data_IF_759486779593
#
_entry.id   IF_759486779593
#
_cell.length_a   1.000
_cell.length_b   1.000
_cell.length_c   1.000
_cell.angle_alpha   90.00
_cell.angle_beta   90.00
_cell.angle_gamma   90.00
#
_symmetry.space_group_name_H-M   'P 1'
#
loop_
_entity.id
_entity.type
_entity.pdbx_description
1 polymer ?
#
# COMPACT_ATOMS: atom_id res chain seq x y z
N UNK A 1 -6.80 12.99 -2.22
CA UNK A 1 -8.31 12.98 -0.80
C UNK A 1 -9.70 12.46 -2.27
N UNK A 2 -9.42 12.16 -3.29
CA UNK A 2 -10.44 11.81 -3.81
C UNK A 2 -11.10 10.63 -3.31
N UNK A 3 -10.60 9.28 -2.79
CA UNK A 3 -11.02 8.21 -2.61
C UNK A 3 -11.95 8.22 -1.09
N UNK A 4 -11.71 8.95 -0.43
CA UNK A 4 -12.87 9.26 0.74
C UNK A 4 -14.16 10.13 0.15
N UNK A 5 -14.20 10.65 -0.76
CA UNK A 5 -15.14 11.78 -0.87
C UNK A 5 -16.11 11.27 -0.83
N UNK A 6 -16.61 10.06 -1.99
CA UNK A 6 -17.97 9.73 -2.42
C UNK A 6 -18.40 8.79 -1.41
N UNK A 7 -18.12 8.08 -0.25
CA UNK A 7 -18.77 7.17 0.93
C UNK A 7 -18.57 8.18 2.15
N UNK A 8 -17.87 8.64 2.20
CA UNK A 8 -17.55 9.35 3.87
C UNK A 8 -18.54 10.69 3.60
N UNK A 9 -18.59 11.57 2.31
CA UNK A 9 -19.57 12.94 1.81
C UNK A 9 -18.55 13.93 2.97
N UNK A 10 -20.30 13.99 3.80
CA UNK A 10 -20.12 15.00 4.97
C UNK A 10 -20.28 14.56 6.38
N UNK A 11 -19.72 12.96 6.36
CA UNK A 11 -19.23 12.18 7.52
C UNK A 11 -20.59 11.95 7.58
N UNK A 12 -20.97 10.91 9.07
CA UNK A 12 -22.25 10.26 9.98
C UNK A 12 -23.17 10.77 10.14
N UNK A 13 -24.14 10.87 10.09
CA UNK A 13 -25.41 11.22 10.37
C UNK A 13 -26.76 10.34 10.93
N UNK A 14 -27.49 10.91 11.76
CA UNK A 14 -28.51 9.84 12.11
C UNK A 14 -29.60 10.02 11.48
N UNK A 15 -30.29 8.90 10.85
CA UNK A 15 -31.41 9.16 10.59
C UNK A 15 -32.32 7.66 10.45
N UNK A 16 -33.98 8.24 10.31
CA UNK A 16 -34.86 6.98 10.55
C UNK A 16 -34.92 6.64 9.05
N UNK A 17 -35.98 5.20 8.80
CA UNK A 17 -36.42 5.04 7.69
C UNK A 17 -37.87 5.69 7.55
N UNK A 18 -38.48 5.92 7.21
CA UNK A 18 -39.61 6.56 7.11
C UNK A 18 -39.95 6.65 5.87
N UNK A 19 -41.56 6.53 5.57
CA UNK A 19 -42.24 6.00 4.40
C UNK A 19 -43.02 7.41 4.13
N UNK A 20 -42.73 7.95 3.05
CA UNK A 20 -44.01 9.07 2.29
C UNK A 20 -45.62 8.85 2.40
N UNK A 21 -46.04 9.01 3.31
CA UNK A 21 -47.29 8.73 2.54
C UNK A 21 -48.44 9.06 1.81
N UNK A 22 -48.18 9.59 0.67
CA UNK A 22 -48.41 10.05 -0.17
C UNK A 22 -48.08 9.54 -1.66
N UNK A 23 -47.18 8.54 -1.43
CA UNK A 23 -46.63 8.29 -2.89
C UNK A 23 -45.93 6.15 -2.26
N UNK A 24 -46.01 5.92 -0.98
CA UNK A 24 -45.41 5.25 -0.45
C UNK A 24 -43.48 4.72 -0.86
N UNK A 25 -43.06 5.85 -0.76
CA UNK A 25 -41.49 6.11 -1.12
C UNK A 25 -41.38 5.60 0.28
N UNK A 26 -39.63 4.92 0.36
CA UNK A 26 -39.30 5.33 1.10
C UNK A 26 -37.69 6.49 1.04
N UNK A 27 -37.57 6.86 2.31
CA UNK A 27 -36.78 7.78 2.85
C UNK A 27 -36.18 7.73 3.72
N UNK A 28 -35.02 8.34 3.87
CA UNK A 28 -34.12 8.10 5.26
C UNK A 28 -34.29 9.78 5.48
N UNK A 29 -34.93 10.12 6.80
CA UNK A 29 -35.50 11.18 7.67
C UNK A 29 -34.25 11.72 8.66
N UNK A 30 -33.80 12.61 8.72
CA UNK A 30 -32.27 12.98 9.14
C UNK A 30 -32.94 13.26 10.69
N UNK A 31 -32.23 12.94 11.72
CA UNK A 31 -32.36 13.17 13.21
C UNK A 31 -31.12 13.84 13.79
N UNK A 32 -31.76 14.49 14.93
CA UNK A 32 -30.69 14.98 15.82
C UNK A 32 -31.18 14.75 17.39
N UNK A 33 -30.23 13.86 17.89
CA UNK A 33 -30.17 13.46 19.16
C UNK A 33 -29.18 13.36 19.72
N UNK A 34 -29.52 14.73 20.84
CA UNK A 34 -28.89 15.06 21.39
C UNK A 34 -27.60 14.54 22.77
N UNK A 35 -28.50 12.87 23.01
CA UNK A 35 -27.88 12.14 23.81
C UNK A 35 -27.37 11.04 23.27
N UNK A 36 -27.46 10.55 22.36
CA UNK A 36 -26.46 9.77 21.22
C UNK A 36 -25.50 10.71 20.83
N UNK A 37 -25.56 11.53 20.30
CA UNK A 37 -24.88 12.77 20.01
C UNK A 37 -23.98 13.12 20.60
N UNK A 38 -24.13 13.17 22.14
CA UNK A 38 -23.09 13.84 23.23
C UNK A 38 -22.27 12.25 23.59
N UNK A 39 -22.93 11.40 23.44
CA UNK A 39 -22.62 10.00 23.96
C UNK A 39 -21.46 9.70 23.02
N UNK A 40 -21.52 9.78 21.57
CA UNK A 40 -20.74 9.53 20.85
C UNK A 40 -19.46 10.53 20.90
N UNK A 41 -19.85 11.79 21.12
CA UNK A 41 -18.99 12.94 20.57
C UNK A 41 -17.69 13.02 22.39
N UNK A 42 -18.12 11.94 23.18
CA UNK A 42 -17.39 11.92 24.38
C UNK A 42 -16.13 10.45 24.14
N UNK A 43 -15.87 10.01 22.48
CA UNK A 43 -14.65 9.76 22.26
C UNK A 43 -14.74 10.23 20.86
N UNK A 44 -13.68 9.75 19.82
CA UNK A 44 -13.38 9.92 18.70
C UNK A 44 -14.40 9.45 17.70
N UNK A 45 -15.49 9.14 17.68
CA UNK A 45 -16.15 8.03 17.03
C UNK A 45 -16.35 8.27 15.24
N UNK A 46 -15.95 9.77 14.85
CA UNK A 46 -15.62 10.09 13.24
C UNK A 46 -14.41 9.51 12.76
N UNK A 47 -13.20 9.34 13.58
CA UNK A 47 -11.84 9.09 13.07
C UNK A 47 -12.50 7.66 13.49
N UNK A 48 -12.83 6.49 14.58
CA UNK A 48 -13.07 5.59 14.49
C UNK A 48 -13.86 5.09 13.31
N UNK A 49 -14.74 5.43 13.10
CA UNK A 49 -15.85 5.20 11.86
C UNK A 49 -14.61 5.30 10.58
N UNK A 50 -14.16 6.56 10.29
CA UNK A 50 -13.38 6.62 8.59
C UNK A 50 -12.38 5.74 8.75
N UNK A 51 -11.60 5.07 9.96
CA UNK A 51 -11.38 3.83 9.86
C UNK A 51 -11.36 2.76 9.68
N UNK A 52 -12.61 2.25 9.95
CA UNK A 52 -13.58 1.15 9.78
C UNK A 52 -13.93 1.38 8.15
N UNK A 53 -14.60 2.44 7.93
CA UNK A 53 -14.28 2.49 5.99
C UNK A 53 -13.65 2.57 5.44
N UNK A 54 -12.09 2.90 5.46
CA UNK A 54 -10.77 2.88 4.84
C UNK A 54 -10.58 1.07 4.89
N UNK A 55 -10.51 0.28 5.57
CA UNK A 55 -10.68 -1.09 5.91
C UNK A 55 -11.74 -1.56 5.54
N UNK A 56 -12.91 -1.15 5.27
CA UNK A 56 -14.03 -2.18 4.62
C UNK A 56 -13.78 -1.90 3.07
N UNK A 57 -13.16 -0.58 2.86
CA UNK A 57 -12.86 -0.63 0.98
C UNK A 57 -11.93 -1.13 0.81
N UNK A 58 -10.26 -1.71 1.35
CA UNK A 58 -9.59 -2.24 0.96
C UNK A 58 -9.80 -3.08 1.18
N UNK A 59 -9.70 -4.06 2.48
CA UNK A 59 -9.93 -5.57 2.52
C UNK A 59 -11.31 -6.15 2.53
N UNK A 60 -12.26 -5.64 2.22
CA UNK A 60 -13.92 -5.88 2.33
C UNK A 60 -13.83 -6.22 3.64
N UNK A 61 -13.73 -6.06 4.98
CA UNK A 61 -13.95 -6.23 6.26
C UNK A 61 -12.86 -5.39 7.22
N UNK A 62 -13.43 -5.26 8.56
CA UNK A 62 -12.84 -4.50 9.50
C UNK A 62 -12.69 -4.99 10.77
N UNK A 63 -11.90 -4.91 11.85
CA UNK A 63 -12.19 -5.03 12.97
C UNK A 63 -12.32 -3.98 13.85
N UNK A 64 -13.56 -4.44 15.01
CA UNK A 64 -14.31 -3.72 16.20
C UNK A 64 -13.56 -4.29 17.24
N UNK A 65 -13.27 -3.36 18.28
CA UNK A 65 -13.12 -4.02 20.16
C UNK A 65 -14.14 -2.78 20.55
N UNK A 66 -14.93 -3.92 21.18
CA UNK A 66 -16.37 -3.17 22.00
C UNK A 66 -15.52 -3.11 23.53
N UNK A 67 -15.97 -2.25 23.73
CA UNK A 67 -15.24 -1.67 25.21
C UNK A 67 -16.70 -1.53 26.08
N UNK A 68 -16.84 -2.50 27.43
CA UNK A 68 -18.22 -1.97 28.41
C UNK A 68 -17.41 -1.55 29.33
N UNK A 69 -18.72 -0.92 29.87
CA UNK A 69 -18.67 -0.37 31.28
C UNK A 69 -18.51 -1.75 32.26
N UNK A 70 -17.42 -1.20 33.49
CA UNK A 70 -17.32 -2.18 34.60
C UNK A 70 -18.86 -2.44 35.59
N UNK A 71 -19.63 -1.65 35.35
CA UNK A 71 -21.10 -1.93 36.50
C UNK A 71 -21.36 -3.68 36.51
N UNK A 72 -21.52 -4.03 35.58
CA UNK A 72 -21.61 -5.35 35.86
C UNK A 72 -20.80 -6.17 36.67
N UNK A 73 -19.65 -5.70 37.04
CA UNK A 73 -18.82 -6.23 38.29
C UNK A 73 -19.27 -6.22 39.51
N UNK A 74 -20.60 -5.31 39.97
CA UNK A 74 -20.72 -4.59 40.94
C UNK A 74 -22.29 -4.86 40.60
N UNK A 75 -22.62 -5.62 39.70
CA UNK A 75 -24.20 -5.80 39.88
C UNK A 75 -25.45 -4.60 39.28
N UNK A 76 -24.27 -3.78 38.56
CA UNK A 76 -25.62 -2.87 37.49
C UNK A 76 -25.42 -3.53 35.99
N UNK A 77 -26.30 -2.02 35.60
CA UNK A 77 -26.52 -2.38 33.99
C UNK A 77 -25.12 -2.70 33.11
N UNK A 78 -24.82 -3.29 32.29
CA UNK A 78 -23.88 -3.54 31.05
C UNK A 78 -24.16 -2.49 29.93
N UNK A 79 -23.18 -1.41 29.57
CA UNK A 79 -23.12 -0.50 28.45
C UNK A 79 -21.83 -0.56 27.81
N UNK A 80 -21.93 -0.37 26.31
CA UNK A 80 -20.86 -0.29 25.44
C UNK A 80 -20.63 1.61 25.70
N UNK A 81 -19.07 1.61 26.52
CA UNK A 81 -18.35 2.92 26.86
C UNK A 81 -17.84 3.25 25.15
N UNK A 82 -17.15 2.72 24.73
CA UNK A 82 -16.71 3.00 23.08
C UNK A 82 -16.00 1.65 22.23
N UNK A 83 -15.83 2.36 21.22
CA UNK A 83 -15.38 1.36 20.03
C UNK A 83 -14.23 2.02 19.79
N UNK A 84 -13.27 1.45 19.64
CA UNK A 84 -11.99 0.93 19.13
C UNK A 84 -11.59 -0.16 18.08
N UNK A 85 -11.40 0.82 16.77
CA UNK A 85 -10.88 0.61 15.56
C UNK A 85 -9.47 -0.22 15.75
N UNK A 86 -9.26 -1.37 15.11
CA UNK A 86 -7.86 -2.48 15.15
C UNK A 86 -7.50 -2.29 14.02
N UNK A 87 -6.90 -1.77 13.60
CA UNK A 87 -5.75 -2.07 12.23
C UNK A 87 -6.01 -3.63 11.75
N UNK A 88 -6.01 -3.75 10.62
CA UNK A 88 -6.77 -5.10 9.53
C UNK A 88 -5.27 -5.92 9.87
N UNK A 89 -3.81 -5.30 9.92
CA UNK A 89 -3.01 -6.08 10.05
C UNK A 89 -2.33 -6.93 11.61
N UNK A 90 -3.26 -6.26 12.45
CA UNK A 90 -3.10 -6.22 13.45
C UNK A 90 -3.82 -7.79 14.23
N UNK A 91 -5.02 -7.82 13.49
CA UNK A 91 -5.78 -9.06 14.09
C UNK A 91 -5.84 -10.17 13.44
N UNK A 92 -5.54 -11.56 14.10
CA UNK A 92 -5.88 -12.53 13.43
C UNK A 92 -7.04 -13.32 14.18
N UNK A 93 -7.38 -14.60 14.13
CA UNK A 93 -8.85 -15.22 14.47
C UNK A 93 -8.11 -16.33 15.14
N UNK A 94 -8.26 -17.02 16.17
CA UNK A 94 -7.92 -18.35 16.41
C UNK A 94 -8.24 -19.26 15.81
N UNK A 95 -7.98 -20.21 15.49
CA UNK A 95 -8.59 -21.24 14.33
C UNK A 95 -9.68 -21.96 14.93
N UNK A 96 -10.82 -22.36 14.61
CA UNK A 96 -11.65 -23.49 15.60
C UNK A 96 -11.30 -24.04 15.81
N UNK A 97 -11.45 -25.19 17.54
CA UNK A 97 -11.39 -26.07 18.23
C UNK A 97 -12.68 -27.55 17.33
N UNK A 98 -12.35 -29.05 17.50
CA UNK A 98 -13.02 -29.50 17.12
C UNK A 98 -14.53 -29.26 17.56
N UNK A 99 -14.88 -28.79 18.56
CA UNK A 99 -15.87 -28.11 19.05
C UNK A 99 -16.48 -27.35 19.12
N UNK A 100 -16.10 -26.04 17.97
CA UNK A 100 -17.00 -24.78 17.54
C UNK A 100 -16.38 -25.40 15.85
N UNK A 101 -17.49 -24.65 15.05
CA UNK A 101 -17.46 -24.31 13.26
C UNK A 101 -16.63 -23.06 13.75
N UNK A 102 -16.69 -22.15 14.30
CA UNK A 102 -16.31 -20.64 14.32
C UNK A 102 -15.70 -19.83 15.28
N UNK A 103 -14.51 -19.26 15.08
CA UNK A 103 -14.00 -18.85 16.30
C UNK A 103 -14.13 -18.57 17.17
N UNK A 104 -13.20 -18.50 18.41
CA UNK A 104 -13.87 -17.93 19.70
C UNK A 104 -13.03 -16.66 20.10
N UNK A 105 -11.72 -16.66 19.40
CA UNK A 105 -10.73 -15.51 19.62
C UNK A 105 -10.58 -15.08 18.97
N UNK A 106 -9.88 -13.67 19.17
CA UNK A 106 -8.91 -12.47 18.20
C UNK A 106 -8.00 -12.39 18.91
N UNK A 107 -6.51 -12.80 18.01
CA UNK A 107 -5.15 -12.48 18.44
C UNK A 107 -4.60 -11.03 18.00
N UNK A 108 -4.88 -10.12 18.95
CA UNK A 108 -3.97 -8.58 18.35
C UNK A 108 -2.83 -8.58 18.94
N UNK A 109 -2.28 -8.34 17.80
CA UNK A 109 -0.29 -8.19 17.92
C UNK A 109 0.10 -7.64 16.72
N UNK A 110 1.76 -7.24 17.01
CA UNK A 110 2.69 -6.67 15.94
C UNK A 110 3.08 -7.94 14.38
N UNK A 111 1.67 -8.27 13.41
CA UNK A 111 2.37 -9.38 12.68
C UNK A 111 3.28 -8.84 11.23
N UNK A 112 4.19 -9.38 11.20
CA UNK A 112 4.14 -11.60 11.02
C UNK A 112 4.87 -11.79 12.79
N UNK A 113 5.68 -11.10 13.28
CA UNK A 113 6.51 -11.19 14.48
C UNK A 113 5.75 -10.70 15.76
N UNK A 114 4.96 -11.18 16.37
CA UNK A 114 4.50 -10.77 17.22
C UNK A 114 5.26 -10.97 18.32
N UNK A 115 5.37 -10.19 19.51
CA UNK A 115 5.62 -9.89 20.65
C UNK A 115 5.26 -10.78 21.63
N UNK A 116 5.48 -12.34 22.06
CA UNK A 116 4.59 -13.28 23.03
C UNK A 116 3.85 -12.49 24.29
N UNK A 117 4.88 -11.01 25.01
CA UNK A 117 4.15 -10.97 25.77
C UNK A 117 3.80 -9.12 25.69
N UNK A 118 3.20 -9.15 24.20
CA UNK A 118 2.55 -7.91 23.77
C UNK A 118 1.04 -8.08 23.36
N UNK A 119 1.49 -9.80 23.32
CA UNK A 119 0.15 -10.31 22.17
C UNK A 119 -1.34 -10.22 23.28
N UNK A 120 -2.17 -9.77 22.81
CA UNK A 120 -3.71 -9.79 23.05
C UNK A 120 -4.68 -10.57 22.56
N UNK A 121 -5.31 -11.25 23.77
CA UNK A 121 -6.13 -12.37 23.23
C UNK A 121 -7.86 -12.15 24.20
N UNK A 122 -8.83 -11.66 22.69
CA UNK A 122 -9.84 -11.30 23.28
C UNK A 122 -10.67 -12.37 22.89
N UNK A 123 -12.01 -12.16 23.18
CA UNK A 123 -12.81 -13.06 22.74
C UNK A 123 -13.66 -12.44 21.60
N UNK A 124 -14.33 -13.23 21.11
CA UNK A 124 -15.42 -12.60 19.72
C UNK A 124 -16.41 -11.75 20.19
N UNK A 125 -17.05 -10.85 19.22
CA UNK A 125 -17.98 -10.58 20.13
C UNK A 125 -19.36 -11.21 19.80
N UNK A 126 -20.16 -11.09 20.39
CA UNK A 126 -21.11 -11.91 19.89
C UNK A 126 -22.66 -10.52 20.20
N UNK A 127 -23.23 -10.64 19.17
CA UNK A 127 -24.53 -9.65 19.16
C UNK A 127 -25.65 -9.93 19.81
N UNK A 128 -26.18 -11.61 19.73
CA UNK A 128 -27.08 -11.64 20.52
C UNK A 128 -26.59 -11.79 22.29
N UNK A 129 -25.60 -11.43 22.81
CA UNK A 129 -25.21 -11.46 23.98
C UNK A 129 -23.64 -10.12 24.21
N UNK A 130 -24.13 -8.97 23.86
CA UNK A 130 -22.86 -8.26 23.73
C UNK A 130 -22.18 -7.65 24.91
N UNK A 131 -22.79 -8.20 26.11
CA UNK A 131 -22.50 -7.69 27.41
C UNK A 131 -21.76 -8.79 28.37
N UNK A 132 -21.82 -9.67 27.66
CA UNK A 132 -20.70 -11.01 28.25
C UNK A 132 -19.61 -10.71 28.69
N UNK A 133 -18.35 -10.05 27.80
CA UNK A 133 -17.10 -9.53 28.18
C UNK A 133 -16.88 -8.40 28.45
N UNK A 134 -15.49 -8.15 29.00
CA UNK A 134 -15.68 -6.75 29.43
C UNK A 134 -15.23 -6.08 28.10
N UNK A 135 -14.32 -6.57 27.51
CA UNK A 135 -13.70 -6.22 25.98
C UNK A 135 -13.82 -7.64 25.46
N UNK A 136 -14.01 -7.31 24.37
CA UNK A 136 -14.26 -7.82 23.30
C UNK A 136 -14.59 -7.48 21.52
N UNK A 137 -13.89 -8.39 20.19
CA UNK A 137 -13.63 -8.48 18.88
C UNK A 137 -14.34 -8.63 18.61
N UNK A 138 -15.40 -8.05 17.59
CA UNK A 138 -16.02 -8.19 16.59
C UNK A 138 -15.19 -8.04 14.71
N UNK A 139 -15.51 -8.88 13.57
CA UNK A 139 -14.70 -8.28 12.62
C UNK A 139 -16.08 -8.52 11.76
N UNK A 140 -16.42 -7.30 11.00
CA UNK A 140 -17.45 -7.26 9.88
C UNK A 140 -17.00 -6.79 8.68
N UNK A 141 -17.30 -7.43 7.94
CA UNK A 141 -17.27 -7.86 6.44
C UNK A 141 -18.08 -8.33 5.34
N UNK A 142 -17.93 -7.89 4.08
CA UNK A 142 -18.57 -8.67 3.11
C UNK A 142 -18.59 -10.10 2.98
N UNK A 143 -19.38 -10.75 2.45
CA UNK A 143 -19.11 -11.73 1.90
C UNK A 143 -18.18 -12.27 1.16
N UNK A 144 -16.93 -12.96 1.10
CA UNK A 144 -16.37 -13.50 0.03
C UNK A 144 -16.11 -14.83 -0.16
N UNK A 145 -16.17 -15.30 -1.37
CA UNK A 145 -16.68 -16.20 -2.14
C UNK A 145 -15.09 -17.73 -1.45
N UNK A 146 -15.53 -19.01 -1.47
CA UNK A 146 -14.52 -19.75 -0.59
C UNK A 146 -13.68 -19.23 0.39
N UNK A 147 -14.27 -18.14 1.40
CA UNK A 147 -13.92 -18.04 2.77
C UNK A 147 -14.56 -17.73 3.81
N UNK A 148 -13.92 -18.92 5.37
CA UNK A 148 -14.73 -19.37 5.85
C UNK A 148 -14.52 -18.31 7.16
N UNK A 149 -13.65 -17.23 7.30
CA UNK A 149 -13.33 -16.53 8.37
C UNK A 149 -13.13 -14.94 7.79
N UNK A 150 -12.16 -15.04 7.06
CA UNK A 150 -11.91 -13.71 6.22
C UNK A 150 -12.09 -13.17 4.92
N UNK A 151 -12.25 -11.99 4.67
CA UNK A 151 -12.64 -11.38 3.35
C UNK A 151 -11.09 -11.30 2.70
N UNK A 152 -11.73 -11.33 1.42
CA UNK A 152 -10.19 -11.60 0.34
C UNK A 152 -10.09 -10.34 -0.32
N UNK A 153 -9.40 -9.23 -0.09
CA UNK A 153 -9.23 -7.83 -0.70
C UNK A 153 -9.15 -7.46 -2.15
N UNK A 154 -10.12 -6.61 -2.56
CA UNK A 154 -10.46 -6.51 -4.27
C UNK A 154 -9.35 -6.49 -5.09
N UNK A 155 -8.04 -5.62 -4.47
CA UNK A 155 -6.95 -5.26 -5.43
C UNK A 155 -5.75 -6.77 -5.69
N UNK A 156 -6.41 -7.71 -4.85
CA UNK A 156 -5.60 -9.29 -4.77
C UNK A 156 -6.02 -9.94 -5.85
N UNK A 157 -6.52 -9.27 -6.51
CA UNK A 157 -6.85 -10.28 -8.10
C UNK A 157 -6.05 -8.96 -9.05
N UNK A 158 -6.13 -8.00 -8.77
CA UNK A 158 -5.57 -7.42 -9.76
C UNK A 158 -4.00 -6.89 -9.54
N UNK A 159 -3.52 -7.68 -8.38
CA UNK A 159 -1.36 -7.48 -8.53
C UNK A 159 -0.82 -7.71 -9.54
N UNK A 160 -1.02 -9.19 -10.30
CA UNK A 160 0.18 -8.98 -11.33
C UNK A 160 0.11 -7.70 -12.67
N UNK A 161 -1.35 -7.22 -12.30
CA UNK A 161 -1.64 -5.62 -13.12
C UNK A 161 -0.56 -5.02 -12.62
N UNK A 162 -0.87 -4.39 -11.42
CA UNK A 162 -0.24 -3.39 -10.40
C UNK A 162 1.24 -3.65 -10.42
N UNK A 163 1.78 -4.70 -10.06
CA UNK A 163 3.25 -5.32 -10.92
C UNK A 163 4.29 -4.77 -11.90
N UNK A 164 2.76 -5.18 -13.18
CA UNK A 164 3.45 -4.85 -14.36
C UNK A 164 3.31 -3.31 -14.46
N UNK A 165 2.46 -2.57 -14.32
CA UNK A 165 1.92 -1.59 -14.15
C UNK A 165 3.10 -0.30 -13.82
N UNK A 166 3.82 -0.94 -12.47
CA UNK A 166 4.71 -0.23 -11.54
C UNK A 166 5.83 -0.49 -12.23
N UNK A 167 6.42 -1.56 -13.31
CA UNK A 167 7.65 -1.76 -14.07
C UNK A 167 7.67 -0.64 -15.52
N UNK A 168 6.62 -0.47 -15.40
CA UNK A 168 6.67 0.53 -16.88
C UNK A 168 7.36 1.91 -16.49
N UNK A 169 6.88 2.96 -15.53
CA UNK A 169 7.79 4.14 -15.13
C UNK A 169 9.65 3.80 -15.22
N UNK A 170 10.13 2.93 -14.60
CA UNK A 170 11.51 2.67 -14.28
C UNK A 170 11.81 1.92 -15.33
N UNK A 171 11.11 1.25 -16.15
CA UNK A 171 11.72 0.53 -17.33
C UNK A 171 11.63 1.95 -18.71
N UNK A 172 10.86 2.94 -18.79
CA UNK A 172 10.71 3.99 -19.55
C UNK A 172 12.20 4.86 -19.20
N UNK A 173 12.77 5.00 -17.89
CA UNK A 173 13.24 6.26 -17.33
C UNK A 173 14.99 5.44 -17.77
N UNK A 174 14.38 4.13 -18.02
CA UNK A 174 16.03 3.16 -17.98
C UNK A 174 16.32 3.18 -19.44
N UNK A 175 15.05 3.15 -20.20
CA UNK A 175 15.10 3.14 -21.99
C UNK A 175 15.55 4.44 -22.22
N UNK A 176 15.29 5.80 -21.98
CA UNK A 176 15.17 7.18 -21.73
C UNK A 176 17.06 7.20 -21.45
N UNK A 177 17.50 6.74 -20.32
CA UNK A 177 18.75 6.66 -20.09
C UNK A 177 19.89 6.13 -21.01
N UNK A 178 19.47 5.15 -21.72
CA UNK A 178 19.94 4.47 -22.52
C UNK A 178 20.45 4.78 -23.53
N UNK A 179 19.10 5.06 -24.30
CA UNK A 179 19.13 4.92 -25.48
C UNK A 179 19.44 6.34 -26.22
N UNK A 180 19.87 7.22 -25.72
CA UNK A 180 21.07 7.76 -26.22
C UNK A 180 22.80 7.32 -26.78
N UNK A 181 22.97 6.15 -25.70
CA UNK A 181 23.87 5.68 -26.10
C UNK A 181 24.27 4.98 -27.62
N UNK A 182 22.97 4.89 -28.35
CA UNK A 182 22.54 4.19 -29.42
C UNK A 182 22.84 4.73 -30.49
N UNK A 183 22.72 6.49 -30.59
CA UNK A 183 22.22 7.74 -31.62
C UNK A 183 23.47 7.61 -32.45
N UNK A 184 24.61 7.33 -32.44
CA UNK A 184 25.66 7.32 -32.96
C UNK A 184 26.61 6.45 -33.61
N UNK A 185 26.78 6.46 -34.68
CA UNK A 185 27.19 5.77 -35.92
C UNK A 185 28.96 6.79 -36.33
N UNK A 186 29.80 6.18 -35.79
CA UNK A 186 31.26 7.12 -36.15
C UNK A 186 31.89 6.22 -37.43
N UNK A 187 31.64 7.14 -38.25
CA UNK A 187 32.63 7.39 -39.44
C UNK A 187 33.89 8.10 -39.39
N UNK A 188 34.72 7.31 -39.56
CA UNK A 188 36.01 7.53 -39.84
C UNK A 188 36.55 7.45 -41.05
N UNK A 189 36.66 8.45 -41.62
CA UNK A 189 37.61 8.42 -43.71
C UNK A 189 39.06 7.98 -43.51
N UNK A 190 39.43 7.43 -44.25
CA UNK A 190 40.51 6.54 -44.59
C UNK A 190 41.43 7.99 -44.32
N UNK A 191 41.49 8.90 -44.70
CA UNK A 191 42.49 10.20 -44.92
C UNK A 191 42.37 10.77 -43.67
N UNK A 192 41.78 10.79 -42.90
CA UNK A 192 42.03 11.37 -41.25
C UNK A 192 43.16 10.40 -40.76
N UNK A 193 43.01 9.07 -40.89
CA UNK A 193 44.26 8.36 -40.22
C UNK A 193 44.93 8.39 -41.12
N UNK A 194 45.46 8.35 -42.28
CA UNK A 194 46.60 8.93 -43.35
C UNK A 194 46.89 10.11 -43.05
N UNK A 195 46.50 11.26 -42.50
CA UNK A 195 47.34 12.03 -41.96
C UNK A 195 47.62 12.41 -40.48
N UNK A 196 46.77 11.60 -39.67
CA UNK A 196 47.87 11.35 -38.48
C UNK A 196 48.89 10.61 -38.40
N UNK A 197 48.90 9.53 -39.24
CA UNK A 197 49.97 8.59 -39.29
C UNK A 197 50.92 9.69 -39.58
N UNK A 198 51.35 10.18 -40.92
CA UNK A 198 52.26 11.58 -41.44
C UNK A 198 52.49 12.35 -40.23
N UNK A 199 51.56 12.90 -39.60
CA UNK A 199 51.56 13.91 -38.57
C UNK A 199 52.50 13.02 -37.25
N UNK A 200 52.60 11.43 -37.06
CA UNK A 200 53.52 10.78 -35.78
C UNK A 200 54.45 10.43 -36.56
N UNK A 201 54.94 10.25 -37.87
CA UNK A 201 55.98 10.08 -38.30
C UNK A 201 56.59 11.59 -38.45
N UNK A 202 56.31 12.57 -38.40
CA UNK A 202 56.92 13.76 -38.10
C UNK A 202 57.32 13.90 -37.10
N UNK A 203 56.49 13.77 -36.08
CA UNK A 203 56.76 13.95 -34.81
C UNK A 203 57.84 12.68 -34.35
N UNK A 204 57.95 11.15 -34.79
CA UNK A 204 59.11 10.52 -34.51
C UNK A 204 60.66 11.05 -35.01
N UNK A 205 60.60 11.85 -36.76
CA UNK A 205 61.62 12.58 -36.69
C UNK A 205 62.17 13.76 -36.47
N UNK A 206 61.35 14.19 -35.63
CA UNK A 206 61.94 15.44 -34.70
C UNK A 206 62.57 15.71 -33.22
N UNK A 207 61.83 13.73 -32.88
CA UNK A 207 62.03 13.45 -31.71
C UNK A 207 63.41 12.38 -31.54
N UNK A 208 63.70 12.30 -33.18
CA UNK A 208 64.88 11.27 -33.13
C UNK A 208 64.95 9.48 -32.85
N UNK A 209 62.92 9.57 -32.83
CA UNK A 209 62.73 8.47 -32.60
C UNK A 209 62.63 6.92 -33.44
N UNK A 210 62.83 5.94 -34.28
CA UNK A 210 62.09 5.35 -35.08
C UNK A 210 60.53 5.07 -35.15
N UNK A 211 59.81 5.74 -36.23
CA UNK A 211 58.09 5.24 -36.41
C UNK A 211 58.10 3.56 -35.65
N UNK A 212 57.16 2.95 -35.58
CA UNK A 212 56.51 1.85 -35.52
C UNK A 212 55.01 2.38 -35.71
N UNK A 213 54.57 0.75 -36.68
CA UNK A 213 52.75 0.87 -37.15
C UNK A 213 51.87 0.78 -35.64
N UNK A 214 52.62 0.30 -34.42
CA UNK A 214 51.87 -0.08 -33.34
C UNK A 214 51.40 1.57 -32.46
N UNK A 215 52.62 2.59 -32.89
CA UNK A 215 52.18 3.86 -32.15
C UNK A 215 50.72 4.56 -32.64
N UNK A 216 50.67 4.04 -34.46
CA UNK A 216 49.39 4.80 -34.79
C UNK A 216 48.07 3.92 -34.41
N UNK A 217 48.11 2.89 -34.38
CA UNK A 217 47.03 1.45 -33.76
C UNK A 217 46.81 2.18 -31.72
N UNK A 218 48.06 2.56 -31.44
CA UNK A 218 47.74 2.98 -29.84
C UNK A 218 47.29 4.39 -29.82
N UNK A 219 47.39 5.14 -31.08
CA UNK A 219 46.85 6.35 -31.30
C UNK A 219 45.31 6.44 -32.02
N UNK A 220 45.20 5.53 -32.10
CA UNK A 220 43.92 4.52 -32.73
C UNK A 220 42.50 4.73 -31.44
N UNK A 221 42.87 3.80 -31.01
CA UNK A 221 42.77 3.29 -29.44
C UNK A 221 42.44 4.43 -29.05
N UNK A 222 43.59 5.58 -28.39
CA UNK A 222 42.97 6.56 -27.72
C UNK A 222 41.90 7.53 -28.13
N UNK A 223 42.07 7.54 -29.41
CA UNK A 223 41.01 8.85 -30.39
C UNK A 223 39.59 7.65 -29.85
N UNK A 224 39.55 6.72 -30.15
CA UNK A 224 38.55 5.89 -30.25
C UNK A 224 37.76 5.96 -28.59
N UNK A 225 38.67 5.64 -27.59
CA UNK A 225 38.23 5.83 -26.19
C UNK A 225 37.79 7.40 -26.13
N UNK A 226 38.63 8.39 -26.14
CA UNK A 226 37.84 9.81 -26.10
C UNK A 226 36.66 10.06 -26.78
N UNK A 227 36.51 9.35 -27.56
CA UNK A 227 34.88 9.63 -28.57
C UNK A 227 33.96 8.61 -28.31
N UNK A 228 34.42 7.53 -27.48
CA UNK A 228 33.28 6.77 -26.27
C UNK A 228 33.10 7.20 -25.31
N UNK A 229 34.01 8.07 -24.85
CA UNK A 229 33.96 8.94 -23.02
C UNK A 229 33.28 10.22 -23.87
N UNK A 230 32.90 10.79 -24.75
CA UNK A 230 32.28 12.07 -24.67
C UNK A 230 30.81 11.62 -25.78
N UNK A 231 30.64 10.20 -26.18
CA UNK A 231 29.52 9.59 -26.33
C UNK A 231 28.50 8.76 -25.36
N UNK A 232 29.39 8.29 -24.37
CA UNK A 232 28.59 7.89 -23.12
C UNK A 232 28.34 8.56 -22.42
N UNK A 233 27.12 8.67 -22.80
CA UNK A 233 25.98 9.44 -21.47
C UNK A 233 26.25 9.14 -19.73
N UNK A 234 25.83 9.83 -19.14
CA UNK A 234 26.42 9.76 -17.51
C UNK A 234 26.41 8.68 -17.02
N UNK A 235 26.90 7.75 -16.62
CA UNK A 235 27.06 6.58 -16.12
C UNK A 235 26.50 5.66 -16.26
N UNK A 236 26.95 4.55 -17.13
CA UNK A 236 26.89 3.28 -16.80
C UNK A 236 26.57 2.40 -15.20
#
# INVERSE_FOLDING_TARGET
GKIQGLQWGEGPRFFEEAIDSENNRFYRKWILDDVIQADLESWDYRDYMLRCLVDLVHMQGFWVKFIRNRGPRIGEDGRIIRLEHIPYRKCRFEYPDDRHDLPQNVYVGDWPFPDPDRLAKYPVFNPADPFRHPVSVGYFNIYSFCRDFVSTPRFLGAFPWLELAGTIAPLLAAYNANASALSLHIESPQAYWDAAEDRIREICKRKGVPYSARMLEEFKDEAMEKFASGVTGREN
#
